data_IF_746558172746
#
_entry.id   IF_746558172746
#
_cell.length_a   1.000
_cell.length_b   1.000
_cell.length_c   1.000
_cell.angle_alpha   90.00
_cell.angle_beta   90.00
_cell.angle_gamma   90.00
#
_symmetry.space_group_name_H-M   'P 1'
#
loop_
_entity.id
_entity.type
_entity.pdbx_description
1 polymer ?
#
# COMPACT_ATOMS: atom_id res chain seq x y z
N UNK A 1 -74.40 10.08 -33.02
CA UNK A 1 -73.73 10.13 -34.33
C UNK A 1 -73.32 9.04 -35.10
N UNK A 2 -73.98 8.76 -36.24
CA UNK A 2 -73.50 7.32 -36.83
C UNK A 2 -72.17 7.77 -37.33
N UNK A 3 -71.12 6.79 -37.28
CA UNK A 3 -69.88 7.54 -37.79
C UNK A 3 -70.06 6.81 -39.28
N UNK A 4 -69.66 7.47 -40.37
CA UNK A 4 -69.57 7.02 -41.59
C UNK A 4 -68.86 5.85 -41.85
N UNK A 5 -69.53 5.15 -43.48
CA UNK A 5 -68.86 4.04 -43.84
C UNK A 5 -67.92 4.21 -44.26
N UNK A 6 -67.39 5.51 -45.12
CA UNK A 6 -65.80 6.00 -45.34
C UNK A 6 -65.19 6.15 -44.04
N UNK A 7 -65.20 6.86 -43.20
CA UNK A 7 -64.93 6.56 -42.12
C UNK A 7 -64.10 5.53 -41.46
N UNK A 8 -65.31 4.32 -41.35
CA UNK A 8 -64.60 3.22 -40.92
C UNK A 8 -64.01 2.46 -41.74
N UNK A 9 -63.99 2.48 -43.20
CA UNK A 9 -62.65 2.10 -43.94
C UNK A 9 -61.57 3.06 -43.97
N UNK A 10 -61.27 4.10 -44.16
CA UNK A 10 -60.10 4.73 -43.95
C UNK A 10 -59.53 4.34 -42.23
N UNK A 11 -60.17 4.07 -41.46
CA UNK A 11 -59.75 4.04 -40.28
C UNK A 11 -59.06 1.94 -39.95
N UNK A 12 -60.00 1.45 -40.74
CA UNK A 12 -59.12 0.13 -40.73
C UNK A 12 -58.23 0.22 -41.56
N UNK A 13 -57.91 0.84 -43.05
CA UNK A 13 -56.89 0.96 -44.04
C UNK A 13 -55.66 1.51 -42.92
N UNK A 14 -55.93 2.49 -42.44
CA UNK A 14 -54.62 2.98 -41.59
C UNK A 14 -54.37 2.04 -40.51
N UNK A 15 -54.90 1.06 -39.81
CA UNK A 15 -54.95 0.02 -38.80
C UNK A 15 -54.08 -1.08 -39.86
N UNK A 16 -54.18 -1.28 -40.93
CA UNK A 16 -53.81 -2.11 -41.66
C UNK A 16 -52.53 -1.90 -42.10
N UNK A 17 -52.60 -0.70 -42.33
CA UNK A 17 -51.17 -0.22 -42.99
C UNK A 17 -50.11 -0.03 -41.84
N UNK A 18 -50.45 0.10 -40.47
CA UNK A 18 -49.96 0.19 -39.47
C UNK A 18 -49.56 -0.77 -38.82
N UNK A 19 -50.31 -2.08 -38.85
CA UNK A 19 -49.69 -3.37 -38.19
C UNK A 19 -48.82 -4.07 -39.28
N UNK A 20 -49.35 -3.84 -40.40
CA UNK A 20 -48.05 -3.95 -41.85
C UNK A 20 -46.83 -3.07 -41.00
N UNK A 21 -46.77 -2.03 -41.40
CA UNK A 21 -45.24 -1.68 -40.53
C UNK A 21 -44.51 -1.85 -39.97
N UNK A 22 -45.66 -2.16 -38.35
CA UNK A 22 -44.72 -2.83 -37.29
C UNK A 22 -44.63 -4.05 -37.29
N UNK A 23 -45.15 -5.13 -38.28
CA UNK A 23 -44.46 -6.29 -38.76
C UNK A 23 -43.70 -6.19 -39.62
N UNK A 24 -43.45 -5.09 -40.27
CA UNK A 24 -42.26 -5.17 -41.32
C UNK A 24 -41.07 -4.90 -40.45
N UNK A 25 -41.34 -3.61 -39.68
CA UNK A 25 -40.24 -3.08 -38.73
C UNK A 25 -39.64 -3.24 -37.88
N UNK A 26 -40.40 -4.18 -36.61
CA UNK A 26 -40.30 -5.08 -35.65
C UNK A 26 -39.74 -6.31 -35.90
N UNK A 27 -39.68 -6.84 -36.78
CA UNK A 27 -39.47 -7.72 -37.36
C UNK A 27 -38.44 -8.59 -38.10
N UNK A 28 -38.57 -7.54 -39.10
CA UNK A 28 -37.44 -7.53 -40.13
C UNK A 28 -36.40 -7.78 -39.95
N UNK A 29 -35.61 -8.08 -38.54
CA UNK A 29 -34.26 -7.99 -37.93
C UNK A 29 -34.66 -8.99 -36.50
N UNK A 30 -34.60 -10.32 -37.14
CA UNK A 30 -34.08 -11.45 -35.69
C UNK A 30 -32.53 -11.21 -35.42
N UNK A 31 -31.85 -10.86 -36.55
CA UNK A 31 -30.41 -10.43 -36.19
C UNK A 31 -29.92 -9.87 -34.68
N UNK A 32 -30.70 -8.58 -34.21
CA UNK A 32 -30.76 -7.43 -33.89
C UNK A 32 -30.12 -8.20 -32.32
N UNK A 33 -31.16 -8.79 -31.35
CA UNK A 33 -30.97 -9.28 -30.12
C UNK A 33 -29.99 -10.35 -30.19
N UNK A 34 -29.97 -11.43 -31.45
CA UNK A 34 -29.15 -12.20 -31.25
C UNK A 34 -27.20 -11.97 -31.10
N UNK A 35 -27.22 -10.99 -32.28
CA UNK A 35 -25.59 -9.59 -32.52
C UNK A 35 -25.53 -8.99 -31.21
N UNK A 36 -26.76 -9.00 -30.40
CA UNK A 36 -26.06 -8.13 -29.52
C UNK A 36 -25.58 -8.82 -28.22
N UNK A 37 -26.53 -9.89 -28.02
CA UNK A 37 -26.06 -11.34 -26.80
C UNK A 37 -24.33 -11.14 -27.43
N UNK A 38 -23.99 -11.62 -28.63
CA UNK A 38 -22.54 -12.61 -29.09
C UNK A 38 -22.22 -10.94 -28.85
N UNK A 39 -21.95 -9.77 -29.42
CA UNK A 39 -21.36 -8.68 -29.04
C UNK A 39 -20.93 -8.34 -27.67
N UNK A 40 -22.35 -8.50 -27.00
CA UNK A 40 -21.77 -8.35 -25.58
C UNK A 40 -20.99 -9.40 -24.81
N UNK A 41 -21.24 -10.42 -25.08
CA UNK A 41 -20.27 -11.63 -24.84
C UNK A 41 -18.87 -11.21 -24.92
N UNK A 42 -18.49 -11.19 -26.30
CA UNK A 42 -17.29 -10.21 -27.16
C UNK A 42 -16.63 -9.06 -26.24
N UNK A 43 -17.09 -8.40 -26.11
CA UNK A 43 -17.15 -6.68 -25.20
C UNK A 43 -16.70 -7.24 -23.91
N UNK A 44 -17.97 -8.30 -22.82
CA UNK A 44 -17.68 -8.63 -21.65
C UNK A 44 -16.30 -9.55 -21.83
N UNK A 45 -15.43 -10.27 -22.68
CA UNK A 45 -14.37 -10.59 -23.01
C UNK A 45 -13.20 -10.12 -23.27
N UNK A 46 -13.48 -9.36 -23.93
CA UNK A 46 -12.15 -8.14 -23.88
C UNK A 46 -11.84 -7.32 -22.74
N UNK A 47 -13.26 -6.73 -22.22
CA UNK A 47 -13.26 -6.31 -20.70
C UNK A 47 -12.03 -6.99 -19.86
N UNK A 48 -12.48 -8.31 -19.58
CA UNK A 48 -12.24 -8.79 -18.83
C UNK A 48 -10.17 -9.49 -18.72
N UNK A 49 -9.94 -9.92 -20.30
CA UNK A 49 -9.06 -10.52 -21.07
C UNK A 49 -7.87 -8.48 -20.60
N UNK A 50 -8.22 -7.66 -20.96
CA UNK A 50 -7.88 -6.61 -20.97
C UNK A 50 -7.60 -6.03 -19.42
N UNK A 51 -8.54 -6.28 -18.63
CA UNK A 51 -8.15 -6.07 -17.34
C UNK A 51 -7.34 -6.95 -16.40
N UNK A 52 -7.10 -8.46 -16.89
CA UNK A 52 -6.53 -9.57 -16.62
C UNK A 52 -5.15 -8.48 -17.36
N UNK A 53 -4.54 -8.52 -18.54
CA UNK A 53 -3.58 -8.01 -18.38
C UNK A 53 -3.12 -6.31 -17.77
N UNK A 54 -3.71 -5.87 -17.63
CA UNK A 54 -3.50 -4.43 -16.83
C UNK A 54 -2.93 -4.47 -15.79
N UNK A 55 -3.72 -6.13 -15.14
CA UNK A 55 -3.75 -6.24 -13.38
C UNK A 55 -2.29 -6.41 -13.71
N UNK A 56 -2.01 -7.75 -14.41
CA UNK A 56 -0.91 -8.40 -14.83
C UNK A 56 0.32 -7.03 -14.79
N UNK A 57 0.29 -6.97 -15.62
CA UNK A 57 1.28 -5.31 -16.20
C UNK A 57 1.42 -4.83 -15.10
N UNK A 58 0.26 -4.37 -14.08
CA UNK A 58 0.60 -3.48 -12.83
C UNK A 58 1.67 -4.41 -11.58
N UNK A 59 1.30 -5.43 -11.34
CA UNK A 59 1.55 -6.27 -10.74
C UNK A 59 3.11 -6.03 -10.84
N UNK A 60 3.48 -6.27 -12.04
CA UNK A 60 5.03 -6.75 -12.26
C UNK A 60 6.03 -5.30 -12.58
N UNK A 61 5.13 -4.09 -12.90
CA UNK A 61 5.44 -2.95 -12.65
C UNK A 61 6.12 -2.48 -11.51
N UNK A 62 5.14 -2.59 -10.68
CA UNK A 62 4.78 -1.91 -9.01
C UNK A 62 6.06 -3.06 -8.56
N UNK A 63 6.05 -4.43 -8.70
CA UNK A 63 7.30 -5.09 -8.14
C UNK A 63 8.75 -4.57 -8.86
N UNK A 64 8.74 -4.67 -10.20
CA UNK A 64 10.27 -3.76 -10.70
C UNK A 64 10.76 -2.70 -10.25
N UNK A 65 9.82 -2.02 -10.18
CA UNK A 65 9.86 -0.27 -9.87
C UNK A 65 10.54 -0.65 -7.87
N UNK A 66 9.67 -1.20 -7.09
CA UNK A 66 10.33 -1.53 -5.65
C UNK A 66 11.44 -1.98 -5.68
N UNK A 67 12.17 -3.29 -6.69
CA UNK A 67 13.59 -3.81 -6.52
C UNK A 67 13.88 -2.57 -7.19
N UNK A 68 14.09 -1.68 -7.98
CA UNK A 68 14.80 -0.82 -8.97
C UNK A 68 14.99 0.27 -7.57
N UNK A 69 14.41 0.53 -6.71
CA UNK A 69 14.29 1.56 -5.52
C UNK A 69 15.51 1.03 -4.99
N UNK A 70 14.74 -0.13 -4.75
CA UNK A 70 16.10 -0.62 -3.08
C UNK A 70 17.43 -0.94 -3.63
N UNK A 71 17.71 -1.60 -4.51
CA UNK A 71 18.82 -2.24 -5.13
C UNK A 71 19.76 -1.32 -6.26
N UNK A 72 19.33 -0.61 -6.78
CA UNK A 72 19.81 0.28 -8.47
C UNK A 72 19.80 1.62 -8.17
N UNK A 73 19.04 2.13 -7.23
CA UNK A 73 18.40 3.75 -6.88
C UNK A 73 19.42 3.85 -6.20
N UNK A 74 20.50 5.66 -6.75
CA UNK A 74 21.33 6.18 -5.60
C UNK A 74 20.12 6.84 -4.92
N UNK A 75 18.82 6.95 -4.67
CA UNK A 75 17.98 7.27 -3.76
C UNK A 75 18.17 6.77 -1.97
N UNK A 76 18.21 5.91 -2.24
CA UNK A 76 18.81 4.86 -0.68
C UNK A 76 20.43 4.43 -0.46
N UNK A 77 21.10 4.61 -1.56
CA UNK A 77 22.35 4.63 -1.30
C UNK A 77 22.94 4.89 -0.17
N UNK A 78 23.68 4.59 0.93
CA UNK A 78 24.50 5.16 1.74
C UNK A 78 25.67 6.16 0.90
N UNK A 79 26.31 5.51 -0.30
CA UNK A 79 27.12 6.61 -1.27
C UNK A 79 27.35 7.93 -0.83
N UNK A 80 26.10 8.48 -0.87
CA UNK A 80 25.50 10.32 -1.11
C UNK A 80 25.89 10.43 0.53
N UNK A 81 26.26 11.14 0.92
CA UNK A 81 25.89 11.61 2.53
C UNK A 81 25.10 12.72 2.29
N UNK A 82 23.80 12.37 1.81
CA UNK A 82 22.40 13.64 1.84
C UNK A 82 21.54 13.28 2.91
N UNK A 83 22.12 13.16 4.14
CA UNK A 83 20.95 13.07 5.23
C UNK A 83 20.63 11.99 5.42
N UNK A 84 19.81 11.45 6.66
CA UNK A 84 19.50 10.23 7.10
C UNK A 84 18.39 9.77 6.25
N UNK A 85 18.60 8.14 5.51
CA UNK A 85 18.07 7.29 4.43
C UNK A 85 16.52 7.58 4.68
N UNK A 86 16.15 7.62 6.14
CA UNK A 86 14.88 7.69 6.40
C UNK A 86 13.88 8.46 6.28
N UNK A 87 14.46 9.57 6.15
CA UNK A 87 13.86 10.88 5.44
C UNK A 87 13.76 11.42 3.71
N UNK A 88 14.62 10.74 2.96
CA UNK A 88 14.63 10.65 1.52
C UNK A 88 13.68 10.11 0.78
N UNK A 89 13.10 11.12 -0.20
CA UNK A 89 12.00 10.75 -1.17
C UNK A 89 12.61 11.36 -2.39
N UNK A 90 11.91 11.18 -3.53
CA UNK A 90 11.83 11.49 -4.95
C UNK A 90 10.14 11.41 -5.52
N UNK A 91 9.67 12.08 -6.39
CA UNK A 91 8.69 12.40 -7.07
C UNK A 91 8.33 11.34 -7.48
N UNK A 92 9.53 10.29 -8.31
CA UNK A 92 9.29 9.39 -8.75
C UNK A 92 8.75 8.19 -7.50
N UNK A 93 9.55 8.21 -7.07
CA UNK A 93 9.43 7.23 -5.38
C UNK A 93 7.79 7.72 -4.72
N UNK A 94 7.39 8.96 -4.82
CA UNK A 94 6.07 9.20 -3.82
C UNK A 94 4.91 8.85 -4.80
N UNK A 95 5.30 8.87 -6.23
CA UNK A 95 4.39 8.18 -7.65
C UNK A 95 3.95 6.79 -7.69
N UNK A 96 5.36 6.13 -7.29
CA UNK A 96 5.48 4.90 -7.29
C UNK A 96 4.78 4.53 -5.50
N UNK A 97 4.73 5.07 -4.54
CA UNK A 97 3.98 4.46 -3.43
C UNK A 97 2.47 4.82 -3.23
N UNK A 98 2.30 5.67 -4.22
CA UNK A 98 0.84 6.09 -4.50
C UNK A 98 -0.12 5.15 -6.00
N UNK A 99 0.48 4.41 -6.40
CA UNK A 99 0.30 3.62 -6.86
C UNK A 99 -0.18 2.17 -5.78
N UNK A 100 0.95 1.93 -5.50
CA UNK A 100 0.74 0.94 -4.75
C UNK A 100 -0.27 0.89 -3.47
N UNK A 101 -0.79 2.50 -3.16
CA UNK A 101 -1.86 2.52 -2.28
C UNK A 101 -2.85 2.02 -2.84
N UNK A 102 -3.00 2.39 -4.67
CA UNK A 102 -4.19 2.08 -5.19
C UNK A 102 -4.71 0.86 -5.37
N UNK A 103 -3.44 -0.21 -5.32
CA UNK A 103 -3.04 -1.74 -5.52
C UNK A 103 -3.95 -1.84 -4.12
N UNK A 104 -3.84 -1.95 -2.74
CA UNK A 104 -3.79 -1.86 -1.26
C UNK A 104 -5.41 -1.77 -1.14
N UNK A 105 -5.80 0.03 -1.82
CA UNK A 105 -7.31 -0.52 -1.89
C UNK A 105 -7.83 -0.93 -2.39
N UNK A 106 -7.71 -2.02 -3.42
CA UNK A 106 -8.48 -2.29 -4.55
C UNK A 106 -8.17 -4.27 -3.44
N UNK A 107 -7.14 -4.57 -2.99
CA UNK A 107 -7.07 -5.80 -2.45
C UNK A 107 -8.15 -5.73 -1.09
N UNK A 108 -7.80 -4.36 -0.61
CA UNK A 108 -8.86 -4.33 0.93
C UNK A 108 -10.41 -4.46 0.39
N UNK A 109 -10.69 -3.83 -0.75
CA UNK A 109 -12.39 -3.85 -0.97
C UNK A 109 -12.24 -4.93 -1.09
N UNK A 110 -11.58 -6.24 -2.07
CA UNK A 110 -11.94 -6.88 -2.54
C UNK A 110 -12.09 -7.98 -1.00
N UNK A 111 -11.05 -8.08 -0.13
CA UNK A 111 -11.19 -8.65 1.02
C UNK A 111 -12.43 -8.05 1.72
N UNK A 112 -13.07 -6.53 2.06
CA UNK A 112 -14.31 -6.60 2.47
C UNK A 112 -15.63 -7.17 1.71
N UNK A 113 -15.67 -6.89 0.32
CA UNK A 113 -16.40 -7.68 -0.49
C UNK A 113 -16.97 -9.32 -0.44
N UNK A 114 -15.72 -9.87 -0.05
CA UNK A 114 -16.09 -11.37 -0.26
C UNK A 114 -15.34 -12.01 1.55
N UNK A 115 -15.56 -11.08 2.57
CA UNK A 115 -15.35 -11.81 4.05
C UNK A 115 -16.41 -12.55 4.19
N UNK A 116 -16.19 -13.50 5.05
CA UNK A 116 -14.86 -13.99 5.42
C UNK A 116 -13.90 -15.19 4.59
N UNK A 117 -14.77 -15.10 3.06
CA UNK A 117 -14.20 -16.23 2.38
C UNK A 117 -12.56 -16.16 1.47
N UNK A 118 -12.50 -14.93 1.50
CA UNK A 118 -11.05 -14.66 1.17
C UNK A 118 -9.64 -14.33 2.26
N UNK A 119 -10.04 -14.48 3.77
CA UNK A 119 -9.62 -14.34 4.87
C UNK A 119 -10.06 -14.05 6.18
N UNK A 120 -9.38 -14.78 7.50
CA UNK A 120 -9.86 -14.07 8.55
C UNK A 120 -9.78 -12.35 8.83
N UNK A 121 -10.38 -12.19 10.10
CA UNK A 121 -10.35 -10.97 10.58
C UNK A 121 -8.76 -10.37 10.80
N UNK A 122 -7.26 -11.13 11.06
CA UNK A 122 -6.77 -10.41 10.55
C UNK A 122 -5.88 -10.15 9.27
N UNK A 123 -6.68 -10.23 8.17
CA UNK A 123 -6.36 -9.99 6.46
C UNK A 123 -6.59 -8.35 6.59
N UNK A 124 -8.11 -8.38 7.36
CA UNK A 124 -8.62 -7.04 7.48
C UNK A 124 -7.96 -5.96 8.18
N UNK A 125 -7.29 -6.54 9.55
CA UNK A 125 -6.18 -5.42 9.86
C UNK A 125 -5.25 -5.86 9.30
N UNK A 126 -4.41 -6.32 8.94
CA UNK A 126 -3.08 -6.20 7.93
C UNK A 126 -2.83 -5.34 6.91
N UNK A 127 -4.45 -5.43 6.02
CA UNK A 127 -4.19 -4.36 4.91
C UNK A 127 -4.93 -3.05 5.03
N UNK A 128 -5.77 -2.98 6.63
CA UNK A 128 -5.88 -1.66 7.38
C UNK A 128 -4.46 -1.23 7.01
N UNK A 129 -4.03 -1.56 8.34
CA UNK A 129 -2.74 -1.28 8.93
C UNK A 129 -1.27 -0.74 7.56
N UNK A 130 -1.03 -1.82 6.60
CA UNK A 130 -0.57 -1.54 5.76
C UNK A 130 -0.46 -0.47 4.71
N UNK A 131 -2.02 -0.63 4.19
CA UNK A 131 -2.46 1.01 3.82
C UNK A 131 -2.30 2.34 4.13
N UNK A 132 -2.93 2.32 5.77
CA UNK A 132 -2.07 3.42 6.67
C UNK A 132 -1.01 3.74 6.35
N UNK A 133 0.14 2.51 6.83
CA UNK A 133 1.15 2.86 6.67
C UNK A 133 2.26 3.32 5.18
N UNK A 134 1.74 3.12 3.86
CA UNK A 134 1.92 3.28 2.74
C UNK A 134 1.63 4.70 2.59
N UNK A 135 0.64 4.99 2.66
CA UNK A 135 0.53 6.06 2.50
C UNK A 135 0.73 7.40 3.82
N UNK A 136 0.84 7.07 5.00
CA UNK A 136 2.01 8.02 5.26
C UNK A 136 3.23 8.17 4.82
N UNK A 137 4.12 7.00 4.27
CA UNK A 137 4.88 7.23 4.08
C UNK A 137 4.93 7.97 2.32
N UNK A 138 3.87 7.81 1.89
CA UNK A 138 3.64 8.46 0.74
C UNK A 138 3.44 10.15 0.69
N UNK A 139 2.81 10.44 1.68
CA UNK A 139 2.48 12.24 2.13
C UNK A 139 3.55 12.73 2.76
N UNK A 140 4.22 11.98 3.57
CA UNK A 140 5.33 12.53 4.24
C UNK A 140 6.53 12.44 3.74
N UNK A 141 6.77 11.71 2.87
CA UNK A 141 7.95 11.13 1.96
C UNK A 141 8.92 10.81 2.96
N UNK A 142 8.74 10.48 4.23
CA UNK A 142 9.31 9.66 5.16
C UNK A 142 8.83 7.94 4.83
N UNK A 143 9.80 7.00 5.64
CA UNK A 143 10.07 5.80 5.83
C UNK A 143 9.88 4.79 4.12
N UNK A 144 10.13 5.71 3.12
CA UNK A 144 10.27 5.23 1.88
C UNK A 144 11.11 3.82 1.41
N UNK A 145 12.37 3.77 2.15
CA UNK A 145 12.83 2.70 1.82
C UNK A 145 12.66 1.43 2.42
N UNK A 146 12.34 1.50 3.94
CA UNK A 146 11.15 0.45 4.66
C UNK A 146 10.06 0.43 4.30
N UNK A 147 9.47 0.96 3.42
CA UNK A 147 8.14 0.50 2.79
C UNK A 147 8.55 -0.05 1.23
N UNK A 148 9.20 0.63 0.32
CA UNK A 148 9.55 -0.48 -0.66
C UNK A 148 10.07 -1.80 -0.82
N UNK A 149 10.67 -2.57 0.93
CA UNK A 149 11.21 -3.08 1.22
C UNK A 149 10.16 -4.23 1.70
N UNK A 150 9.03 -3.91 2.70
CA UNK A 150 7.58 -4.52 2.83
C UNK A 150 7.04 -4.75 1.52
N UNK A 151 6.79 -3.58 0.44
CA UNK A 151 6.06 -3.86 -0.79
C UNK A 151 6.99 -4.95 -1.58
N UNK A 152 8.23 -5.08 -1.28
CA UNK A 152 9.12 -6.39 -1.98
C UNK A 152 8.72 -7.75 -1.65
N UNK A 153 7.88 -7.65 0.08
CA UNK A 153 7.59 -9.26 0.24
C UNK A 153 6.27 -9.15 -0.31
N UNK A 154 4.87 -8.20 -0.53
CA UNK A 154 4.11 -8.09 -1.14
C UNK A 154 4.47 -9.12 -2.48
N UNK A 155 5.36 -9.46 -3.24
CA UNK A 155 5.08 -10.51 -4.37
C UNK A 155 4.64 -11.88 -3.91
N UNK A 156 5.02 -12.22 -2.93
CA UNK A 156 4.93 -13.92 -2.38
C UNK A 156 3.28 -13.31 -2.40
N UNK A 157 2.39 -12.80 -2.48
CA UNK A 157 1.06 -12.86 -2.53
C UNK A 157 -0.01 -13.12 -4.01
N UNK A 158 0.38 -12.20 -5.15
CA UNK A 158 -0.08 -13.53 -6.32
C UNK A 158 1.23 -14.62 -6.52
N UNK A 159 2.04 -14.85 -6.26
CA UNK A 159 2.65 -16.33 -6.09
C UNK A 159 2.04 -17.47 -5.17
N UNK A 160 1.31 -16.93 -4.07
CA UNK A 160 0.86 -18.68 -3.30
C UNK A 160 -0.36 -18.16 -4.23
N UNK A 161 -1.30 -17.28 -4.41
CA UNK A 161 -2.52 -17.47 -5.27
C UNK A 161 -2.69 -18.29 -6.28
N UNK A 162 -1.45 -18.14 -7.34
CA UNK A 162 -1.61 -19.07 -8.40
C UNK A 162 -0.96 -20.27 -8.25
N UNK A 163 0.03 -20.72 -6.78
CA UNK A 163 -0.28 -21.56 -6.43
C UNK A 163 -1.48 -22.82 -6.31
N UNK A 164 -1.86 -21.98 -5.72
CA UNK A 164 -3.38 -21.99 -5.17
C UNK A 164 -4.52 -22.25 -6.43
N UNK A 165 -4.31 -21.81 -7.23
CA UNK A 165 -5.13 -21.88 -8.49
C UNK A 165 -4.80 -23.37 -9.37
N UNK A 166 -3.30 -23.30 -9.53
CA UNK A 166 -3.05 -24.77 -10.11
C UNK A 166 -2.70 -25.98 -9.14
N UNK A 167 -2.92 -25.79 -7.91
CA UNK A 167 -3.38 -26.90 -7.06
C UNK A 167 -4.65 -27.08 -7.28
N UNK A 168 -5.63 -26.00 -7.14
CA UNK A 168 -7.32 -26.66 -7.16
C UNK A 168 -7.64 -27.08 -8.61
N UNK A 169 -6.22 -26.51 -9.59
CA UNK A 169 -6.93 -26.88 -11.27
C UNK A 169 -6.20 -28.66 -11.15
N UNK A 170 -5.87 -29.32 -10.42
CA UNK A 170 -4.84 -30.40 -10.50
C UNK A 170 -3.67 -30.51 -10.82
N UNK A 171 -3.12 -29.19 -11.07
CA UNK A 171 -1.80 -29.06 -12.11
C UNK A 171 -0.24 -28.86 -11.04
N UNK A 172 -0.44 -29.91 -9.84
CA UNK A 172 1.07 -29.82 -8.52
C UNK A 172 1.46 -30.09 -9.15
N UNK A 173 1.70 -31.03 -10.82
CA UNK A 173 2.97 -31.97 -11.43
C UNK A 173 3.62 -30.97 -12.62
N UNK A 174 2.81 -30.21 -12.86
CA UNK A 174 3.36 -29.00 -14.09
C UNK A 174 4.67 -28.27 -13.73
N UNK A 175 4.79 -27.94 -14.72
CA UNK A 175 6.34 -27.48 -14.41
C UNK A 175 5.81 -25.50 -13.96
N UNK A 176 4.79 -25.10 -14.42
CA UNK A 176 4.23 -23.66 -13.96
C UNK A 176 4.11 -23.89 -12.24
N UNK A 177 3.62 -25.45 -11.94
CA UNK A 177 3.41 -25.34 -9.86
C UNK A 177 4.74 -25.26 -9.75
N UNK A 178 5.95 -25.72 -10.25
CA UNK A 178 7.46 -26.05 -9.75
C UNK A 178 8.30 -24.90 -9.78
N UNK A 179 8.13 -24.02 -11.01
CA UNK A 179 8.64 -23.10 -11.31
C UNK A 179 8.19 -21.75 -10.14
N UNK A 180 6.56 -21.71 -10.06
CA UNK A 180 6.17 -20.66 -8.73
C UNK A 180 6.16 -20.99 -7.97
N UNK A 181 7.06 -22.21 -7.73
CA UNK A 181 6.99 -22.63 -6.11
C UNK A 181 8.65 -22.71 -5.74
N UNK A 182 9.79 -22.69 -6.61
CA UNK A 182 10.65 -22.14 -6.32
C UNK A 182 11.55 -20.62 -5.95
N UNK A 183 10.61 -19.51 -6.05
CA UNK A 183 10.66 -18.75 -5.19
C UNK A 183 10.34 -18.38 -3.70
N UNK A 184 9.87 -19.44 -3.33
CA UNK A 184 9.53 -19.63 -1.91
C UNK A 184 10.29 -19.66 -0.27
N UNK A 185 12.19 -19.96 -1.21
CA UNK A 185 13.16 -20.70 -0.27
C UNK A 185 14.15 -19.54 -0.54
N UNK A 186 14.19 -18.12 -0.56
CA UNK A 186 15.15 -17.16 0.10
C UNK A 186 14.22 -15.76 0.25
N UNK A 187 13.10 -15.66 0.53
CA UNK A 187 12.98 -14.20 0.65
C UNK A 187 12.96 -14.14 2.03
N UNK A 188 12.57 -15.19 2.65
CA UNK A 188 12.15 -15.27 4.33
C UNK A 188 13.81 -15.89 5.05
N UNK A 189 15.03 -16.29 4.39
CA UNK A 189 15.88 -17.20 4.82
C UNK A 189 17.12 -15.56 4.82
N UNK A 190 17.11 -14.60 4.43
CA UNK A 190 17.41 -13.47 4.45
C UNK A 190 17.14 -13.12 6.24
N UNK A 191 18.33 -13.56 7.06
CA UNK A 191 18.58 -13.16 8.60
C UNK A 191 19.09 -11.66 8.37
N UNK A 192 19.32 -11.27 7.06
CA UNK A 192 20.23 -9.91 6.51
C UNK A 192 18.80 -9.11 6.47
N UNK A 193 18.16 -9.21 6.22
CA UNK A 193 16.67 -8.24 6.21
C UNK A 193 16.20 -7.66 7.25
N UNK A 194 16.39 -8.93 8.56
CA UNK A 194 15.98 -8.71 10.24
C UNK A 194 17.75 -8.06 10.64
N UNK A 195 18.89 -8.32 9.71
CA UNK A 195 20.22 -7.62 10.03
C UNK A 195 19.89 -6.06 10.02
N UNK A 196 19.57 -5.49 9.38
CA UNK A 196 18.93 -4.34 9.12
C UNK A 196 18.61 -3.75 10.49
N UNK A 197 17.50 -4.59 11.51
CA UNK A 197 17.67 -4.51 12.61
C UNK A 197 18.92 -3.62 13.55
N UNK A 198 19.83 -4.43 13.41
CA UNK A 198 21.08 -3.70 14.16
C UNK A 198 21.63 -2.31 13.45
N UNK A 199 21.03 -2.25 11.61
CA UNK A 199 21.11 -0.88 11.79
C UNK A 199 20.33 0.41 11.95
N UNK A 200 18.96 -0.25 12.49
CA UNK A 200 17.68 0.59 12.65
C UNK A 200 18.22 1.03 14.17
N UNK A 201 18.62 -0.37 15.30
CA UNK A 201 18.76 0.36 16.46
C UNK A 201 19.91 1.04 16.57
N UNK A 202 21.18 1.01 15.63
CA UNK A 202 22.30 1.93 15.59
C UNK A 202 21.11 3.52 15.34
N UNK A 203 20.64 3.42 13.79
CA UNK A 203 20.47 4.84 13.39
C UNK A 203 19.24 5.40 14.38
N UNK A 204 17.95 4.46 15.17
CA UNK A 204 17.46 4.97 16.14
C UNK A 204 18.10 5.53 16.86
N UNK A 205 19.25 4.88 17.68
CA UNK A 205 20.11 5.75 18.72
C UNK A 205 20.89 6.64 18.42
N UNK A 206 21.63 7.16 17.21
CA UNK A 206 22.20 8.06 16.29
C UNK A 206 20.96 9.46 16.48
N UNK A 207 20.10 9.39 15.90
CA UNK A 207 18.75 10.06 15.60
C UNK A 207 18.56 10.51 17.08
N UNK A 208 18.41 9.32 18.30
CA UNK A 208 18.09 9.76 19.37
C UNK A 208 19.08 10.29 20.54
N UNK A 209 20.25 10.10 20.02
CA UNK A 209 21.37 10.70 20.73
C UNK A 209 21.78 12.38 20.24
N UNK A 210 21.17 12.63 18.84
CA UNK A 210 21.49 13.97 18.65
C UNK A 210 20.50 14.54 18.94
N UNK A 211 18.55 14.32 19.06
CA UNK A 211 17.89 15.36 19.69
C UNK A 211 18.15 15.05 21.01
N UNK A 212 18.67 14.02 21.89
CA UNK A 212 19.03 14.46 23.22
C UNK A 212 20.59 15.67 23.22
N UNK A 213 21.15 15.86 22.34
CA UNK A 213 22.20 16.95 22.35
C UNK A 213 21.37 18.23 22.03
N UNK A 214 20.58 18.01 21.02
CA UNK A 214 19.91 19.37 20.42
C UNK A 214 18.68 19.91 21.88
N UNK A 215 18.39 19.21 22.77
CA UNK A 215 17.76 19.37 24.05
C UNK A 215 18.60 19.82 24.93
N UNK A 216 20.04 19.30 25.20
CA UNK A 216 20.58 20.02 25.81
C UNK A 216 21.53 21.18 25.92
N UNK A 217 21.96 21.61 24.18
CA UNK A 217 22.39 22.37 23.35
C UNK A 217 21.28 23.82 23.69
N UNK A 218 19.97 23.35 23.60
CA UNK A 218 18.76 24.74 23.62
C UNK A 218 19.00 24.64 25.18
N UNK A 219 18.72 23.82 26.30
CA UNK A 219 18.77 23.53 27.43
C UNK A 219 19.97 24.43 28.04
N UNK A 220 21.37 24.74 27.22
CA UNK A 220 22.62 25.28 27.87
C UNK A 220 22.20 26.58 27.56
N UNK A 221 22.60 26.72 26.26
CA UNK A 221 21.49 27.84 25.82
C UNK A 221 20.63 28.87 26.11
N UNK A 222 20.23 28.49 26.54
CA UNK A 222 18.77 29.02 27.68
C UNK A 222 19.22 29.03 28.81
N UNK A 223 20.00 27.84 29.85
CA UNK A 223 21.04 28.44 31.30
C UNK A 223 21.46 29.43 31.11
N UNK A 224 22.40 29.48 30.11
CA UNK A 224 23.26 30.76 29.48
C UNK A 224 22.71 32.35 29.36
N UNK A 225 21.50 32.26 28.81
CA UNK A 225 20.56 33.25 28.59
C UNK A 225 20.26 33.82 30.06
N UNK A 226 19.57 32.59 30.31
CA UNK A 226 18.82 32.86 31.81
C UNK A 226 19.75 33.32 33.04
N UNK A 227 21.16 32.98 33.20
CA UNK A 227 22.43 33.08 33.91
C UNK A 227 22.75 34.87 33.39
N UNK A 228 22.98 34.88 32.30
CA UNK A 228 23.25 36.70 31.72
C UNK A 228 22.10 37.07 32.40
N UNK A 229 20.66 37.63 32.14
CA UNK A 229 20.09 37.88 32.85
C UNK A 229 19.60 37.83 33.97
N UNK A 230 20.68 36.87 34.93
CA UNK A 230 20.15 36.69 36.50
C UNK A 230 21.82 37.34 36.78
N UNK A 231 22.34 37.07 36.51
CA UNK A 231 23.56 37.92 36.83
C UNK A 231 23.78 39.96 36.55
N UNK A 232 22.90 40.21 35.61
CA UNK A 232 22.62 41.34 35.63
C UNK A 232 21.58 41.93 36.87
N UNK A 233 20.88 40.87 37.14
CA UNK A 233 19.70 41.18 38.20
C UNK A 233 20.09 40.84 40.17
N UNK A 234 21.57 40.99 40.33
CA UNK A 234 21.65 40.25 41.40
C UNK A 234 22.85 40.85 42.35
N UNK A 235 22.43 41.89 43.22
CA UNK A 235 23.30 42.76 44.04
C UNK A 235 23.51 41.79 45.22
N UNK A 236 24.48 42.11 46.21
CA UNK A 236 24.44 40.68 46.83
C UNK A 236 24.20 40.72 48.30
N UNK A 237 22.95 39.80 48.45
CA UNK A 237 22.98 39.44 49.72
C UNK A 237 23.12 37.78 50.38
N UNK A 238 23.76 37.50 51.08
CA UNK A 238 24.50 36.60 51.97
C UNK A 238 23.05 35.54 52.20
N UNK A 239 23.12 34.41 51.86
CA UNK A 239 22.51 33.33 52.93
C UNK A 239 23.18 32.09 52.78
N UNK A 240 23.99 32.12 54.04
CA UNK A 240 24.57 30.67 54.11
C UNK A 240 22.89 29.10 54.27
N UNK A 241 23.27 28.25 53.09
CA UNK A 241 22.75 27.08 53.80
C UNK A 241 23.92 25.77 53.50
N UNK A 242 23.81 25.10 53.95
CA UNK A 242 24.96 24.05 54.13
C UNK A 242 24.68 22.58 53.30
N UNK A 243 25.36 21.92 52.78
CA UNK A 243 25.22 21.03 51.60
C UNK A 243 24.59 19.79 52.43
N UNK A 244 23.64 19.29 51.86
CA UNK A 244 23.02 17.87 52.06
C UNK A 244 24.04 16.32 52.10
N UNK A 245 24.29 15.50 52.79
CA UNK A 245 24.59 14.50 52.94
C UNK A 245 24.69 13.27 51.39
N UNK A 246 26.09 12.94 51.64
CA UNK A 246 26.47 12.16 50.51
C UNK A 246 25.33 10.73 50.42
N UNK A 247 24.78 10.38 48.70
CA UNK A 247 23.80 8.81 49.42
C UNK A 247 24.97 7.86 49.40
N UNK A 248 24.29 6.61 50.30
CA UNK A 248 25.09 5.40 50.27
C UNK A 248 25.43 4.41 49.40
N UNK A 249 26.32 3.75 49.09
CA UNK A 249 26.75 2.75 48.41
C UNK A 249 26.20 1.28 47.66
N UNK A 250 25.47 1.68 46.69
CA UNK A 250 24.91 0.74 46.13
C UNK A 250 25.13 -0.69 46.23
N UNK A 251 23.76 -1.61 46.61
CA UNK A 251 23.86 -3.69 46.76
C UNK A 251 24.42 -3.67 45.41
N UNK A 252 25.36 -4.94 45.63
CA UNK A 252 25.20 -5.49 44.81
C UNK A 252 24.19 -6.52 44.81
N UNK A 253 23.42 -6.80 44.06
CA UNK A 253 22.37 -8.15 43.82
C UNK A 253 23.44 -9.07 42.62
N UNK A 254 24.01 -10.01 43.47
CA UNK A 254 24.34 -11.69 41.88
C UNK A 254 22.12 -11.94 41.82
N UNK A 255 22.26 -12.74 40.55
CA UNK A 255 21.82 -13.46 39.90
C UNK A 255 21.64 -13.23 38.73
N UNK A 256 21.58 -14.15 37.37
CA UNK A 256 22.09 -15.64 37.75
C UNK A 256 22.00 -16.06 36.49
N UNK A 257 22.99 -17.53 35.73
CA UNK A 257 22.74 -18.03 34.50
C UNK A 257 22.88 -19.51 35.10
N UNK A 258 21.40 -19.96 34.44
CA UNK A 258 21.10 -21.10 34.77
C UNK A 258 19.71 -21.48 33.85
#
# INVERSE_FOLDING_TARGET
MAVSTETVMAIKTYQNQAEALVKNYFLADPFIPYTSVLGGIFACKVVYDLTQLVSTFYIKAYNAMSLYFVFWSDLFSDQQHTGLVTLRSSQLSIVGLGVSIGYFFVDFGMIFLYYPTLGGKEYVIHHSLSTIAVAYSMLSGELQLYTYMCLISEVTTPEINMRWYLDTAGLKRSAAYLINGYPDEPLWLSSDVFGSGSTIYDELDVVWEDHKGIEESLSKETVTHIGIYQTCSSSPGRSNVPPPPPPPPPLFTVYDRG
#
